data_IF_014900032302
#
_entry.id   IF_014900032302
#
_cell.length_a   1.000
_cell.length_b   1.000
_cell.length_c   1.000
_cell.angle_alpha   90.00
_cell.angle_beta   90.00
_cell.angle_gamma   90.00
#
_symmetry.space_group_name_H-M   'P 1'
#
loop_
_entity.id
_entity.type
_entity.pdbx_description
1 polymer ?
#
# COMPACT_ATOMS: atom_id res chain seq x y z
N UNK A 1 -5.62 -21.62 1.64
CA UNK A 1 -5.05 -20.19 1.73
C UNK A 1 -5.36 -19.41 0.71
N UNK A 2 -5.49 -18.45 1.04
CA UNK A 2 -6.20 -17.54 0.38
C UNK A 2 -5.32 -16.08 0.45
N UNK A 3 -4.85 -15.31 -0.81
CA UNK A 3 -4.36 -14.31 -0.61
C UNK A 3 -4.85 -13.35 -1.39
N UNK A 4 -5.27 -12.00 -0.81
CA UNK A 4 -5.72 -10.43 -1.01
C UNK A 4 -4.71 -10.27 -1.44
N UNK A 5 -4.15 -9.94 -2.94
CA UNK A 5 -3.57 -9.49 -3.69
C UNK A 5 -3.63 -8.01 -3.96
N UNK A 6 -4.76 -7.20 -3.70
CA UNK A 6 -5.29 -6.12 -3.80
C UNK A 6 -5.14 -5.87 -2.50
N UNK A 7 -3.95 -4.08 -2.77
CA UNK A 7 -3.61 -3.33 -1.42
C UNK A 7 -4.76 -2.28 -0.73
N UNK A 8 -6.01 -2.16 -1.71
CA UNK A 8 -7.11 -1.95 -1.37
C UNK A 8 -7.96 -2.79 -0.88
N UNK A 9 -8.17 -3.89 -1.08
CA UNK A 9 -8.83 -4.79 -0.51
C UNK A 9 -8.18 -5.72 0.68
N UNK A 10 -7.12 -5.68 0.79
CA UNK A 10 -6.10 -5.67 2.02
C UNK A 10 -6.36 -4.73 3.02
N UNK A 11 -6.47 -3.46 2.43
CA UNK A 11 -6.32 -2.39 3.80
C UNK A 11 -7.71 -2.38 4.27
N UNK A 12 -8.98 -2.61 3.56
CA UNK A 12 -10.22 -2.34 3.92
C UNK A 12 -10.67 -3.83 5.09
N UNK A 13 -10.49 -4.95 4.40
CA UNK A 13 -10.86 -6.59 4.18
C UNK A 13 -10.34 -7.35 5.16
N UNK A 14 -9.22 -7.26 5.51
CA UNK A 14 -8.07 -8.30 5.78
C UNK A 14 -8.65 -8.81 7.24
N UNK A 15 -9.43 -7.75 7.97
CA UNK A 15 -9.65 -8.55 9.19
C UNK A 15 -10.91 -9.54 9.07
N UNK A 16 -11.87 -9.05 8.52
CA UNK A 16 -13.53 -9.08 8.11
C UNK A 16 -13.24 -11.11 7.37
N UNK A 17 -12.03 -10.55 6.47
CA UNK A 17 -11.86 -12.14 5.51
C UNK A 17 -11.33 -13.22 6.28
N UNK A 18 -10.58 -13.02 6.70
CA UNK A 18 -9.28 -13.88 8.28
C UNK A 18 -10.76 -14.11 8.66
N UNK A 19 -12.09 -13.62 9.20
CA UNK A 19 -12.57 -14.24 10.07
C UNK A 19 -14.22 -15.28 9.79
N UNK A 20 -14.02 -14.73 8.38
CA UNK A 20 -15.17 -15.48 7.54
C UNK A 20 -14.72 -16.75 6.80
N UNK A 21 -13.45 -16.94 7.00
CA UNK A 21 -12.76 -17.87 6.36
C UNK A 21 -11.72 -18.74 7.24
N UNK A 22 -12.01 -18.97 8.64
CA UNK A 22 -11.41 -19.76 9.58
C UNK A 22 -11.86 -20.99 9.39
N UNK A 23 -10.77 -22.01 9.36
CA UNK A 23 -9.53 -22.36 9.31
C UNK A 23 -8.50 -21.56 8.58
N UNK A 24 -9.25 -21.67 7.17
CA UNK A 24 -8.32 -21.23 5.90
C UNK A 24 -7.53 -20.03 5.98
N UNK A 25 -6.07 -19.96 6.09
CA UNK A 25 -5.04 -18.98 6.26
C UNK A 25 -5.65 -17.85 5.21
N UNK A 26 -5.52 -16.65 5.73
CA UNK A 26 -5.71 -15.59 4.53
C UNK A 26 -4.42 -14.42 5.00
N UNK A 27 -3.83 -14.09 3.91
CA UNK A 27 -2.42 -13.42 3.91
C UNK A 27 -3.31 -11.70 2.61
N UNK A 28 -2.80 -10.64 3.86
CA UNK A 28 -2.82 -9.54 2.97
C UNK A 28 -1.30 -8.92 2.40
N UNK A 29 -1.09 -7.94 1.36
CA UNK A 29 -0.40 -7.54 0.82
C UNK A 29 0.79 -6.13 1.51
N UNK A 30 -0.22 -5.71 2.63
CA UNK A 30 -0.44 -4.71 3.49
C UNK A 30 1.36 -4.96 4.20
N UNK A 31 1.10 -5.74 5.23
CA UNK A 31 2.13 -6.34 6.19
C UNK A 31 3.47 -6.50 5.65
N UNK A 32 3.84 -7.77 4.77
CA UNK A 32 4.85 -7.75 3.95
C UNK A 32 5.66 -6.31 3.44
N UNK A 33 4.82 -5.84 2.72
CA UNK A 33 4.89 -4.24 2.09
C UNK A 33 5.64 -3.42 3.15
N UNK A 34 4.80 -3.02 4.27
CA UNK A 34 5.27 -2.88 5.48
C UNK A 34 6.67 -2.96 6.18
N UNK A 35 6.72 -3.95 6.24
CA UNK A 35 8.22 -5.41 6.31
C UNK A 35 9.14 -4.70 5.71
N UNK A 36 9.41 -4.53 4.44
CA UNK A 36 10.32 -4.40 3.28
C UNK A 36 10.81 -3.18 3.62
N UNK A 37 9.74 -2.05 3.47
CA UNK A 37 9.68 -0.79 3.11
C UNK A 37 10.83 -0.24 4.51
N UNK A 38 9.97 -0.75 5.59
CA UNK A 38 11.09 -0.90 7.35
C UNK A 38 12.67 -0.94 7.32
N UNK A 39 12.45 -2.38 6.69
CA UNK A 39 14.12 -3.29 6.60
C UNK A 39 14.84 -2.24 5.68
N UNK A 40 14.09 -1.80 4.50
CA UNK A 40 15.08 -0.50 3.56
C UNK A 40 15.23 0.74 3.77
N UNK A 41 14.40 1.39 4.91
CA UNK A 41 14.71 2.64 4.93
C UNK A 41 15.40 2.72 6.64
N UNK A 42 16.70 2.99 6.86
CA UNK A 42 17.69 3.05 7.97
C UNK A 42 17.07 4.23 8.64
N UNK A 43 17.51 5.08 7.75
CA UNK A 43 16.97 6.76 8.08
C UNK A 43 15.28 7.13 8.58
N UNK A 44 14.44 6.05 8.36
CA UNK A 44 12.95 5.83 8.85
C UNK A 44 12.00 6.38 8.37
N UNK A 45 12.45 7.18 6.93
CA UNK A 45 11.46 7.96 6.34
C UNK A 45 10.90 7.17 5.10
N UNK A 46 9.49 6.73 5.62
CA UNK A 46 9.05 6.29 4.27
C UNK A 46 7.71 6.51 3.54
N UNK A 47 7.90 6.85 2.36
CA UNK A 47 6.58 6.94 1.53
C UNK A 47 5.77 6.11 1.14
N UNK A 48 4.47 6.49 0.97
CA UNK A 48 3.50 5.17 0.33
C UNK A 48 2.87 5.94 -0.67
N UNK A 49 2.84 5.37 -2.04
CA UNK A 49 1.82 6.02 -2.84
C UNK A 49 0.95 4.68 -3.05
N UNK A 50 -0.59 5.42 -3.06
CA UNK A 50 -1.43 4.05 -2.71
C UNK A 50 -2.70 4.87 -3.89
N UNK A 51 -3.60 3.66 -4.02
CA UNK A 51 -5.03 4.52 -3.96
C UNK A 51 -5.99 5.41 -2.85
N UNK A 52 -6.57 6.34 -3.31
CA UNK A 52 -6.99 6.64 -2.19
C UNK A 52 -7.65 6.33 -1.01
N UNK A 53 -8.64 4.74 -1.45
CA UNK A 53 -8.76 3.86 -0.52
C UNK A 53 -7.77 3.19 0.50
N UNK A 54 -6.82 2.85 0.22
CA UNK A 54 -5.52 2.30 0.45
C UNK A 54 -5.19 3.56 1.81
N UNK A 55 -5.19 4.74 1.02
CA UNK A 55 -4.27 5.79 2.08
C UNK A 55 -5.46 5.92 2.97
N UNK A 56 -6.56 6.80 2.80
CA UNK A 56 -7.47 6.81 3.78
C UNK A 56 -8.05 5.84 4.92
N UNK A 57 -7.62 4.79 3.98
CA UNK A 57 -7.69 3.55 5.28
C UNK A 57 -6.48 3.10 6.49
N UNK A 58 -4.98 4.09 5.85
CA UNK A 58 -4.27 3.84 7.01
C UNK A 58 -3.57 3.47 7.18
N UNK A 59 -3.75 1.56 6.25
CA UNK A 59 -3.53 0.39 6.90
C UNK A 59 -1.79 0.15 6.98
N UNK A 60 -1.31 0.71 5.98
CA UNK A 60 0.59 1.01 5.97
C UNK A 60 1.37 1.78 6.53
N UNK A 61 0.69 3.06 7.19
CA UNK A 61 1.32 3.42 8.53
C UNK A 61 1.09 2.77 9.39
N UNK A 62 -0.02 2.32 10.03
CA UNK A 62 -0.71 1.69 11.04
C UNK A 62 0.23 0.25 10.69
N UNK A 63 0.74 -0.60 9.87
CA UNK A 63 2.07 -1.63 9.86
C UNK A 63 3.14 -1.31 9.90
N UNK A 64 3.60 0.21 9.47
CA UNK A 64 4.73 0.66 9.73
C UNK A 64 5.11 0.53 10.43
N UNK A 65 4.31 1.66 11.75
CA UNK A 65 4.13 2.15 13.16
C UNK A 65 4.27 0.79 14.32
N UNK A 66 3.67 0.08 13.64
CA UNK A 66 3.75 -1.52 14.46
C UNK A 66 5.56 -2.00 14.68
N UNK A 67 6.02 -2.00 13.48
CA UNK A 67 7.19 -2.14 13.61
C UNK A 67 8.40 -1.37 13.84
N UNK A 68 8.00 0.09 13.62
CA UNK A 68 8.95 0.89 13.88
C UNK A 68 8.63 2.01 14.24
N UNK A 69 7.75 2.68 15.66
CA UNK A 69 6.78 3.62 16.14
C UNK A 69 7.27 5.00 15.58
N UNK A 70 8.38 4.79 15.27
CA UNK A 70 9.04 6.64 15.45
C UNK A 70 9.18 6.78 13.70
N UNK A 71 9.24 6.28 12.72
CA UNK A 71 9.20 6.02 11.41
C UNK A 71 8.16 7.60 11.25
N UNK A 72 8.83 8.10 10.12
CA UNK A 72 7.87 9.51 9.84
C UNK A 72 7.21 8.83 8.42
N UNK A 73 5.96 8.45 8.52
CA UNK A 73 5.65 8.25 7.34
C UNK A 73 4.73 8.97 6.39
N UNK A 74 5.25 9.38 4.95
CA UNK A 74 4.37 10.04 4.35
C UNK A 74 3.36 9.45 3.64
N UNK A 75 2.16 9.56 3.47
CA UNK A 75 1.18 8.85 2.32
C UNK A 75 0.41 9.80 1.23
N UNK A 76 0.71 9.54 0.06
CA UNK A 76 -0.11 10.20 -0.96
C UNK A 76 -1.36 9.49 -2.06
N UNK A 77 -2.07 9.80 -1.82
CA UNK A 77 -3.30 9.32 -3.32
C UNK A 77 -3.16 9.35 -4.67
N UNK A 78 -2.51 8.49 -4.80
CA UNK A 78 -2.39 8.86 -6.83
C UNK A 78 -3.09 8.09 -7.55
N UNK A 79 -4.25 8.85 -7.50
CA UNK A 79 -5.71 8.24 -8.47
C UNK A 79 -5.00 7.71 -10.00
N UNK A 80 -4.27 8.72 -10.47
CA UNK A 80 -3.40 8.31 -11.85
C UNK A 80 -3.39 7.28 -12.09
N UNK A 81 -2.01 6.48 -11.30
CA UNK A 81 -1.60 5.89 -11.24
C UNK A 81 -1.51 4.38 -12.09
N UNK A 82 -3.24 3.94 -11.71
CA UNK A 82 -3.80 2.76 -12.05
C UNK A 82 -3.96 2.74 -13.21
N UNK A 83 -4.73 3.87 -13.79
CA UNK A 83 -5.32 4.09 -14.99
C UNK A 83 -4.26 3.93 -16.25
N UNK A 84 -3.61 5.33 -15.70
CA UNK A 84 -1.99 4.65 -16.66
C UNK A 84 -1.84 3.80 -16.74
N UNK A 85 -0.92 2.76 -15.63
CA UNK A 85 -0.48 1.45 -15.88
C UNK A 85 -1.56 0.60 -16.86
N UNK A 86 -2.83 0.27 -16.44
CA UNK A 86 -3.64 -0.05 -17.19
C UNK A 86 -3.40 -0.05 -18.40
N UNK A 87 -3.81 0.91 -18.97
CA UNK A 87 -3.68 1.56 -20.50
C UNK A 87 -1.99 1.38 -21.16
N UNK A 88 -1.13 0.68 -20.21
CA UNK A 88 0.06 0.72 -20.62
C UNK A 88 0.99 1.72 -20.47
N UNK A 89 1.02 2.97 -20.20
CA UNK A 89 1.41 4.43 -20.03
C UNK A 89 2.38 4.45 -19.34
N UNK A 90 3.56 3.70 -19.57
CA UNK A 90 4.65 3.71 -18.39
C UNK A 90 5.79 4.92 -18.30
N UNK A 91 5.63 4.93 -19.77
CA UNK A 91 6.63 6.19 -19.89
C UNK A 91 6.00 7.13 -20.69
N UNK A 92 6.80 8.69 -20.88
CA UNK A 92 6.72 9.56 -22.08
C UNK A 92 5.85 10.71 -20.89
N UNK A 93 5.40 12.16 -21.66
CA UNK A 93 5.23 13.28 -20.62
C UNK A 93 4.22 13.08 -20.04
N UNK A 94 3.24 12.18 -20.52
CA UNK A 94 1.68 11.83 -19.20
C UNK A 94 2.16 11.20 -17.79
N UNK A 95 2.99 10.06 -18.31
CA UNK A 95 2.67 9.61 -16.75
C UNK A 95 4.06 10.25 -16.07
N UNK A 96 4.91 11.22 -16.47
CA UNK A 96 5.70 12.09 -15.89
C UNK A 96 5.46 12.90 -15.14
N UNK A 97 4.34 13.76 -16.07
CA UNK A 97 3.77 14.98 -15.10
C UNK A 97 2.89 14.58 -14.11
N UNK A 98 2.30 13.30 -14.53
CA UNK A 98 1.31 12.87 -13.07
C UNK A 98 2.57 12.47 -12.24
N UNK A 99 3.61 12.08 -12.30
CA UNK A 99 4.31 11.95 -11.39
C UNK A 99 4.58 13.14 -10.48
N UNK A 100 5.02 13.90 -11.08
CA UNK A 100 5.43 15.22 -10.54
C UNK A 100 4.59 15.75 -9.73
N UNK A 101 3.07 15.56 -9.94
CA UNK A 101 2.15 16.05 -9.49
C UNK A 101 2.03 15.49 -8.03
N UNK A 102 2.49 14.97 -7.90
CA UNK A 102 2.27 14.16 -6.61
C UNK A 102 3.26 14.26 -5.24
#
# INVERSE_FOLDING_TARGET
MVVIACNTATALALPVLKAALDPVPVIGVVEPGARAAVEASPDQRIGVLATEATVRGGAYARAIHALRPQAQVSQIACPLFVALAEEGWTQGPVPELAAERY
#
